data_IF_355212092474
#
_entry.id   IF_355212092474
#
_cell.length_a   1.000
_cell.length_b   1.000
_cell.length_c   1.000
_cell.angle_alpha   90.00
_cell.angle_beta   90.00
_cell.angle_gamma   90.00
#
_symmetry.space_group_name_H-M   'P 1'
#
loop_
_entity.id
_entity.type
_entity.pdbx_description
1 polymer ?
#
# COMPACT_ATOMS: atom_id res chain seq x y z
N UNK A 1 -8.66 24.04 -14.79
CA UNK A 1 -9.38 22.75 -14.36
C UNK A 1 -8.00 21.79 -15.07
N UNK A 2 -7.16 21.22 -13.82
CA UNK A 2 -6.54 20.33 -13.98
C UNK A 2 -6.86 18.53 -14.64
N UNK A 3 -6.62 18.22 -15.61
CA UNK A 3 -6.49 17.35 -16.00
C UNK A 3 -6.61 15.75 -15.10
N UNK A 4 -7.87 15.35 -14.84
CA UNK A 4 -7.91 14.07 -14.64
C UNK A 4 -7.51 12.72 -14.55
N UNK A 5 -5.84 12.61 -14.80
CA UNK A 5 -5.51 11.82 -15.61
C UNK A 5 -5.47 10.15 -14.91
N UNK A 6 -6.13 10.03 -13.66
CA UNK A 6 -6.12 8.79 -13.23
C UNK A 6 -7.37 8.50 -13.39
N UNK A 7 -8.50 9.27 -13.36
CA UNK A 7 -10.06 9.22 -13.85
C UNK A 7 -10.53 8.79 -12.40
N UNK A 8 -9.69 9.07 -11.46
CA UNK A 8 -10.62 9.25 -10.04
C UNK A 8 -11.16 10.13 -9.51
N UNK A 9 -11.75 10.95 -10.58
CA UNK A 9 -12.54 12.41 -9.44
C UNK A 9 -13.77 12.05 -10.40
N UNK A 10 -13.60 11.62 -11.82
CA UNK A 10 -14.61 11.50 -12.79
C UNK A 10 -15.80 9.73 -12.35
N UNK A 11 -14.38 9.18 -12.04
CA UNK A 11 -15.56 7.82 -11.48
C UNK A 11 -16.10 7.84 -10.30
N UNK A 12 -15.48 8.57 -9.28
CA UNK A 12 -16.31 8.89 -7.86
C UNK A 12 -17.64 9.73 -8.30
N UNK A 13 -17.59 10.74 -8.96
CA UNK A 13 -18.35 12.10 -9.26
C UNK A 13 -19.99 11.16 -9.29
N UNK A 14 -20.42 10.14 -9.92
CA UNK A 14 -21.49 9.65 -9.81
C UNK A 14 -21.86 9.24 -8.58
N UNK A 15 -21.12 8.36 -7.81
CA UNK A 15 -20.98 7.92 -6.47
C UNK A 15 -21.36 9.20 -5.17
N UNK A 16 -20.90 10.75 -5.30
CA UNK A 16 -20.75 11.63 -4.51
C UNK A 16 -22.84 12.41 -5.08
N UNK A 17 -22.94 12.11 -6.32
CA UNK A 17 -24.34 12.67 -6.43
C UNK A 17 -25.36 11.67 -6.30
N UNK A 18 -25.01 10.32 -5.91
CA UNK A 18 -26.14 9.20 -5.29
C UNK A 18 -25.72 8.80 -4.18
N UNK A 19 -25.14 9.63 -3.19
CA UNK A 19 -25.00 8.79 -1.92
C UNK A 19 -26.01 8.85 -1.10
N UNK A 20 -26.66 7.75 -0.60
CA UNK A 20 -27.94 8.13 0.12
C UNK A 20 -27.71 8.58 1.65
N UNK A 21 -26.74 7.92 2.27
CA UNK A 21 -26.47 7.61 3.90
C UNK A 21 -24.89 8.95 4.33
N UNK A 22 -24.25 9.34 3.07
CA UNK A 22 -22.82 9.57 3.45
C UNK A 22 -23.48 11.05 2.69
N UNK A 23 -22.69 12.41 3.42
CA UNK A 23 -22.90 13.72 2.23
C UNK A 23 -21.45 14.40 2.95
N UNK A 24 -21.67 15.24 1.83
CA UNK A 24 -20.32 15.94 2.27
C UNK A 24 -20.61 17.11 2.76
N UNK A 25 -19.84 17.59 3.82
CA UNK A 25 -19.86 18.67 4.37
C UNK A 25 -19.44 19.67 3.77
N UNK A 26 -19.98 20.19 2.72
CA UNK A 26 -19.12 21.27 2.01
C UNK A 26 -18.23 22.55 2.78
N UNK A 27 -19.36 23.10 3.50
CA UNK A 27 -18.45 24.60 4.42
C UNK A 27 -17.47 23.85 5.38
N UNK A 28 -17.38 22.54 5.76
CA UNK A 28 -16.53 22.05 6.66
C UNK A 28 -14.90 22.35 5.68
N UNK A 29 -15.36 21.66 4.39
CA UNK A 29 -14.24 21.79 3.56
C UNK A 29 -13.57 22.71 3.27
N UNK A 30 -14.67 23.75 2.99
CA UNK A 30 -14.01 24.81 2.48
C UNK A 30 -13.48 25.99 3.18
N UNK A 31 -13.48 25.09 4.80
CA UNK A 31 -12.50 25.91 5.89
C UNK A 31 -11.36 25.16 6.03
N UNK A 32 -11.50 23.57 5.89
CA UNK A 32 -9.88 23.33 6.00
C UNK A 32 -9.20 23.49 4.67
N UNK A 33 -10.22 23.37 3.24
CA UNK A 33 -9.07 23.75 1.99
C UNK A 33 -8.28 25.29 2.50
N UNK A 34 -9.13 26.09 3.42
CA UNK A 34 -8.63 27.53 3.62
C UNK A 34 -7.70 27.84 4.25
N UNK A 35 -7.49 26.56 5.53
CA UNK A 35 -6.68 26.62 6.74
C UNK A 35 -5.60 25.91 5.61
N UNK A 36 -5.57 24.74 5.26
CA UNK A 36 -4.38 24.52 4.46
C UNK A 36 -3.67 25.24 3.47
N UNK A 37 -4.42 26.38 2.61
CA UNK A 37 -3.62 27.07 1.75
C UNK A 37 -3.12 28.16 2.70
N UNK A 38 -3.50 28.60 4.18
CA UNK A 38 -3.08 29.54 5.13
C UNK A 38 -1.74 29.02 5.56
N UNK A 39 -1.67 27.84 6.54
CA UNK A 39 -0.94 26.97 6.93
C UNK A 39 0.10 26.48 6.37
N UNK A 40 -0.20 26.35 4.89
CA UNK A 40 0.97 25.19 4.33
C UNK A 40 0.65 23.87 4.72
N UNK A 41 1.19 22.61 4.07
CA UNK A 41 1.83 21.43 5.12
C UNK A 41 2.87 21.05 4.44
N UNK A 42 3.36 20.53 5.89
CA UNK A 42 4.59 19.83 5.83
C UNK A 42 4.33 18.34 5.54
N UNK A 43 5.02 17.83 4.97
CA UNK A 43 5.23 16.76 4.54
C UNK A 43 6.13 15.71 5.40
N UNK A 44 5.34 14.58 5.91
CA UNK A 44 5.51 13.68 6.96
C UNK A 44 7.17 13.74 6.62
N UNK A 45 7.91 12.96 7.42
CA UNK A 45 9.47 12.24 7.55
C UNK A 45 8.93 10.93 7.11
N UNK A 46 9.95 10.02 6.40
CA UNK A 46 10.15 8.80 6.24
C UNK A 46 10.31 8.36 7.77
N UNK A 47 9.83 7.62 8.16
CA UNK A 47 9.80 7.19 10.08
C UNK A 47 10.94 5.91 10.25
N UNK A 48 12.02 6.15 10.03
CA UNK A 48 13.77 5.61 9.53
C UNK A 48 13.70 4.50 10.92
N UNK A 49 13.04 4.66 12.32
CA UNK A 49 12.76 3.57 12.99
C UNK A 49 12.06 2.22 12.55
N UNK A 50 10.76 2.42 11.81
CA UNK A 50 9.73 1.51 11.51
C UNK A 50 9.86 0.93 10.24
N UNK A 51 10.10 1.89 9.30
CA UNK A 51 10.77 1.67 8.04
C UNK A 51 12.00 0.97 7.85
N UNK A 52 12.30 0.15 6.58
CA UNK A 52 13.57 -0.37 6.11
C UNK A 52 13.55 1.14 5.18
N UNK A 53 15.22 1.36 4.82
CA UNK A 53 14.98 1.97 3.32
C UNK A 53 17.16 2.10 3.43
N UNK A 54 17.87 1.51 2.51
CA UNK A 54 18.80 1.23 1.97
C UNK A 54 18.66 2.62 1.12
N UNK A 55 17.97 3.94 0.64
CA UNK A 55 18.06 4.98 -0.42
C UNK A 55 18.12 4.38 -1.89
N UNK A 56 18.26 3.39 -1.97
CA UNK A 56 18.07 2.91 -3.49
C UNK A 56 17.52 1.68 -3.87
N UNK A 57 17.44 0.83 -4.48
CA UNK A 57 16.52 -0.65 -5.22
C UNK A 57 15.62 -1.00 -3.90
N UNK A 58 16.59 -1.70 -2.39
CA UNK A 58 15.70 -2.34 -1.71
C UNK A 58 14.89 -1.64 -1.17
N UNK A 59 14.55 -0.24 -1.43
CA UNK A 59 14.03 0.79 -0.36
C UNK A 59 12.70 1.04 -1.82
N UNK A 60 12.76 0.74 -2.96
CA UNK A 60 11.93 0.47 -3.57
C UNK A 60 10.94 -0.85 -3.85
N UNK A 61 11.80 -2.22 -3.54
CA UNK A 61 11.46 -3.32 -2.51
C UNK A 61 10.49 -3.80 -2.25
N UNK A 62 10.77 -2.54 -0.87
CA UNK A 62 10.49 -2.48 0.82
C UNK A 62 8.96 -1.51 0.66
N UNK A 63 8.93 -0.76 -0.28
CA UNK A 63 7.61 0.03 -0.41
C UNK A 63 6.51 -0.48 -1.39
N UNK A 64 7.05 -1.61 -2.19
CA UNK A 64 5.99 -2.34 -3.20
C UNK A 64 5.49 -3.44 -2.24
N UNK A 65 6.56 -4.15 -1.29
CA UNK A 65 5.88 -5.21 -0.41
C UNK A 65 4.90 -4.38 0.88
N UNK A 66 5.54 -3.40 1.38
CA UNK A 66 4.55 -2.69 2.00
C UNK A 66 3.24 -2.77 1.83
N UNK A 67 3.27 -1.72 0.55
CA UNK A 67 1.99 -1.07 -0.07
C UNK A 67 0.81 -2.60 -0.64
N UNK A 68 1.88 -3.62 -1.00
CA UNK A 68 1.13 -4.96 -1.02
C UNK A 68 0.43 -6.05 -0.23
N UNK A 69 0.38 -5.23 0.95
CA UNK A 69 0.22 -5.45 2.38
C UNK A 69 -0.34 -4.86 2.73
N UNK A 70 -0.80 -3.57 2.93
CA UNK A 70 -1.31 -2.23 3.45
C UNK A 70 -2.96 -2.39 3.77
N UNK A 71 -3.72 -3.57 3.62
CA UNK A 71 -5.11 -3.23 3.57
C UNK A 71 -5.59 -4.06 4.96
N UNK A 72 -6.89 -3.90 5.55
CA UNK A 72 -7.82 -4.46 6.45
C UNK A 72 -6.62 -4.83 7.90
N UNK A 73 -6.66 -3.69 8.54
CA UNK A 73 -5.97 -4.38 10.07
C UNK A 73 -7.52 -4.17 11.16
N UNK A 74 -8.97 -4.38 10.68
CA UNK A 74 -9.79 -5.02 11.61
C UNK A 74 -10.25 -6.22 12.50
N UNK A 75 -9.96 -6.00 13.44
CA UNK A 75 -10.37 -7.36 14.11
C UNK A 75 -10.37 -7.16 15.37
N UNK A 76 -11.21 -8.30 15.90
CA UNK A 76 -11.40 -8.56 17.46
C UNK A 76 -10.97 -9.33 18.31
N UNK A 77 -10.14 -10.36 18.59
CA UNK A 77 -8.93 -8.99 19.14
C UNK A 77 -8.08 -8.64 17.98
N UNK A 78 -7.88 -7.29 17.98
CA UNK A 78 -7.04 -6.89 17.31
C UNK A 78 -5.34 -7.23 17.14
N UNK A 79 -4.96 -7.79 15.90
CA UNK A 79 -3.40 -8.04 15.19
C UNK A 79 -2.89 -7.13 15.94
N UNK A 80 -1.61 -7.12 16.86
CA UNK A 80 -0.73 -6.07 17.62
C UNK A 80 0.98 -6.92 17.30
N UNK A 81 1.48 -6.61 17.16
CA UNK A 81 3.04 -6.87 17.60
C UNK A 81 4.01 -6.39 18.47
N UNK A 82 4.68 -7.31 18.89
CA UNK A 82 6.17 -5.88 20.18
C UNK A 82 7.05 -6.02 18.89
N UNK A 83 7.47 -5.01 18.93
CA UNK A 83 8.85 -4.45 18.44
C UNK A 83 9.77 -4.03 19.12
N UNK A 84 10.53 -3.78 19.57
CA UNK A 84 11.96 -2.94 20.26
C UNK A 84 11.10 -2.48 21.79
N UNK A 85 10.62 -3.58 22.41
CA UNK A 85 9.55 -3.08 23.23
C UNK A 85 8.39 -1.95 23.56
N UNK A 86 8.28 -2.07 22.43
CA UNK A 86 6.94 -1.62 22.32
C UNK A 86 6.13 -2.43 21.47
N UNK A 87 4.40 -2.54 22.10
CA UNK A 87 3.45 -2.99 21.46
C UNK A 87 2.94 -1.72 20.66
N UNK A 88 2.93 -2.33 18.96
CA UNK A 88 1.82 -2.02 17.75
C UNK A 88 0.71 -2.47 17.25
N UNK A 89 0.10 -1.93 16.67
CA UNK A 89 -1.08 -2.40 15.83
C UNK A 89 -1.55 -1.73 14.19
N UNK A 90 -1.89 -2.14 13.64
CA UNK A 90 -2.56 -1.40 12.46
C UNK A 90 -1.26 -1.22 11.19
N UNK A 91 -1.07 0.18 10.13
CA UNK A 91 -0.31 0.24 9.54
C UNK A 91 1.35 0.17 10.27
N UNK A 92 1.36 0.84 11.47
CA UNK A 92 2.82 0.64 12.12
C UNK A 92 3.09 -1.07 12.59
N UNK A 93 2.37 -1.20 12.91
CA UNK A 93 2.85 -3.13 12.96
C UNK A 93 3.38 -3.58 11.79
N UNK A 94 2.79 -2.85 11.07
CA UNK A 94 2.74 -3.95 9.67
C UNK A 94 4.70 -3.31 8.44
N UNK A 95 4.57 -2.19 8.95
CA UNK A 95 6.15 -1.84 8.85
C UNK A 95 7.20 -1.75 9.84
N UNK A 96 6.74 -2.13 11.07
CA UNK A 96 7.71 -2.39 11.89
C UNK A 96 7.97 -4.39 11.75
N UNK A 97 6.53 -5.14 11.14
CA UNK A 97 6.70 -6.64 11.00
C UNK A 97 7.85 -6.61 9.99
N UNK A 98 7.86 -6.14 8.57
CA UNK A 98 8.42 -5.73 7.58
C UNK A 98 10.24 -5.40 8.09
N UNK A 99 10.05 -4.35 8.34
CA UNK A 99 11.32 -3.85 8.92
C UNK A 99 12.28 -4.96 9.41
N UNK A 100 11.58 -5.65 10.72
CA UNK A 100 11.58 -6.83 11.56
C UNK A 100 12.62 -7.99 10.56
N UNK A 101 11.77 -8.08 9.75
CA UNK A 101 11.89 -9.62 8.82
C UNK A 101 12.89 -9.15 7.45
N UNK A 102 13.25 -7.94 7.43
CA UNK A 102 14.92 -7.21 7.22
C UNK A 102 16.06 -7.12 7.59
N UNK A 103 15.79 -7.82 8.86
CA UNK A 103 16.47 -7.24 10.31
C UNK A 103 17.00 -8.72 10.55
N UNK A 104 16.16 -9.20 10.72
CA UNK A 104 16.28 -11.15 10.56
C UNK A 104 16.80 -11.87 9.54
N UNK A 105 17.09 -11.36 8.46
CA UNK A 105 17.75 -11.58 7.08
C UNK A 105 16.46 -12.50 6.34
N UNK A 106 15.23 -11.97 6.27
CA UNK A 106 14.16 -13.30 5.77
C UNK A 106 14.01 -12.15 4.26
N UNK A 107 14.31 -13.06 3.08
CA UNK A 107 14.44 -12.15 1.93
C UNK A 107 12.62 -12.03 1.27
N UNK A 108 13.00 -11.23 2.12
CA UNK A 108 11.56 -10.06 1.37
C UNK A 108 11.71 -9.04 0.54
N UNK A 109 13.15 -8.89 -0.07
CA UNK A 109 13.35 -7.72 -0.57
C UNK A 109 13.72 -8.20 -2.34
N UNK A 110 13.69 -10.26 -2.08
CA UNK A 110 13.75 -10.67 -3.47
C UNK A 110 12.45 -11.38 -3.99
N UNK A 111 12.59 -10.62 -5.25
CA UNK A 111 11.31 -11.10 -5.91
C UNK A 111 11.32 -12.06 -6.84
N UNK A 112 12.10 -13.31 -6.68
CA UNK A 112 11.75 -14.41 -6.63
C UNK A 112 11.46 -15.33 -5.30
N UNK A 113 12.11 -14.64 -4.11
CA UNK A 113 11.92 -15.12 -3.20
C UNK A 113 10.26 -15.13 -3.20
N UNK A 114 10.07 -14.07 -3.35
CA UNK A 114 8.00 -13.51 -3.31
C UNK A 114 7.74 -14.12 -3.81
N UNK A 115 7.98 -14.31 -5.23
CA UNK A 115 6.68 -15.49 -6.32
C UNK A 115 6.42 -16.71 -5.60
N UNK A 116 7.23 -17.22 -4.35
CA UNK A 116 7.65 -18.78 -4.38
C UNK A 116 7.27 -19.24 -2.31
N UNK A 117 7.12 -17.43 -2.13
CA UNK A 117 7.05 -17.18 -0.46
C UNK A 117 6.29 -18.52 0.37
N UNK A 118 6.77 -19.10 1.13
CA UNK A 118 5.98 -20.15 1.54
C UNK A 118 5.45 -19.58 2.97
N UNK A 119 3.75 -20.21 2.93
CA UNK A 119 3.10 -19.43 3.84
C UNK A 119 3.58 -19.25 5.17
N UNK A 120 4.16 -20.14 5.89
CA UNK A 120 4.52 -20.37 6.73
C UNK A 120 5.99 -19.26 7.26
N UNK A 121 6.44 -18.87 6.10
CA UNK A 121 7.12 -17.51 6.60
C UNK A 121 7.12 -16.29 6.50
N UNK A 122 5.68 -15.79 5.52
CA UNK A 122 4.54 -14.90 5.47
C UNK A 122 4.29 -14.72 7.24
N UNK A 123 3.94 -15.95 7.43
CA UNK A 123 3.31 -16.09 9.53
C UNK A 123 4.68 -15.58 10.38
N UNK A 124 5.34 -16.46 9.97
CA UNK A 124 6.68 -15.55 10.70
C UNK A 124 7.19 -14.17 10.93
N UNK A 125 6.99 -13.86 9.32
CA UNK A 125 7.22 -12.46 9.50
C UNK A 125 5.96 -11.54 10.41
N UNK A 126 5.13 -11.85 9.65
CA UNK A 126 3.43 -11.26 10.20
C UNK A 126 2.94 -11.89 11.77
N UNK A 127 3.76 -12.36 12.43
CA UNK A 127 3.76 -12.77 13.55
C UNK A 127 3.33 -11.69 14.65
N UNK A 128 2.07 -11.92 15.34
CA UNK A 128 1.78 -11.00 15.98
C UNK A 128 0.54 -11.73 17.35
N UNK A 129 -0.24 -11.24 18.21
CA UNK A 129 -1.21 -11.64 19.21
C UNK A 129 -1.62 -12.25 18.64
N UNK A 130 -2.48 -12.46 17.14
CA UNK A 130 -3.17 -13.06 16.89
C UNK A 130 -3.01 -13.06 15.01
N UNK A 131 -3.45 -13.87 14.58
CA UNK A 131 -3.53 -13.98 12.71
C UNK A 131 -3.80 -13.14 12.21
N UNK A 132 -3.33 -12.01 11.48
CA UNK A 132 -3.87 -10.71 10.74
C UNK A 132 -4.91 -11.24 10.17
N UNK A 133 -5.98 -10.37 9.70
CA UNK A 133 -7.19 -10.55 9.11
C UNK A 133 -5.98 -10.48 7.21
N UNK A 134 -7.38 -11.63 6.45
CA UNK A 134 -6.91 -11.51 5.18
C UNK A 134 -5.71 -12.00 4.77
N UNK A 135 -5.11 -13.27 5.81
CA UNK A 135 -3.91 -13.08 5.56
C UNK A 135 -3.95 -14.10 3.99
N UNK A 136 -4.45 -14.72 3.61
CA UNK A 136 -4.56 -15.80 2.43
C UNK A 136 -4.39 -14.83 1.14
N UNK A 137 -4.86 -13.57 1.37
CA UNK A 137 -4.90 -12.61 0.32
C UNK A 137 -3.14 -11.74 0.70
N UNK A 138 -3.06 -11.85 1.21
CA UNK A 138 -1.57 -11.31 1.48
C UNK A 138 -0.61 -11.91 0.81
N UNK A 139 -0.72 -13.69 1.25
CA UNK A 139 -0.12 -14.51 0.51
C UNK A 139 0.11 -14.28 -1.17
N UNK A 140 -1.15 -14.44 -1.31
CA UNK A 140 -1.79 -13.97 -2.81
C UNK A 140 -0.83 -12.60 -3.48
N UNK A 141 -0.96 -11.94 -2.99
CA UNK A 141 -0.30 -10.46 -3.64
C UNK A 141 1.20 -10.51 -3.06
N UNK A 142 2.03 -10.88 -2.45
CA UNK A 142 3.13 -11.07 -2.46
C UNK A 142 3.63 -12.03 -3.85
N UNK A 143 3.16 -13.18 -3.83
CA UNK A 143 3.01 -14.05 -4.90
C UNK A 143 3.27 -13.12 -5.94
N UNK A 144 1.76 -12.39 -6.31
CA UNK A 144 1.70 -11.82 -7.79
C UNK A 144 2.75 -10.94 -8.03
N UNK A 145 2.94 -9.81 -6.97
CA UNK A 145 3.94 -9.01 -6.99
C UNK A 145 5.55 -9.73 -7.35
N UNK A 146 5.73 -10.13 -6.90
CA UNK A 146 7.10 -11.96 -6.99
C UNK A 146 7.27 -11.92 -8.54
N UNK A 147 6.01 -12.48 -9.19
CA UNK A 147 6.15 -12.95 -10.39
C UNK A 147 5.80 -11.91 -11.54
N UNK A 148 5.27 -10.92 -11.34
CA UNK A 148 5.38 -9.79 -11.67
C UNK A 148 6.50 -8.97 -12.09
N UNK A 149 7.09 -8.57 -10.98
CA UNK A 149 8.80 -8.55 -11.45
C UNK A 149 9.55 -9.16 -11.63
N UNK A 150 9.54 -10.27 -11.78
CA UNK A 150 10.73 -11.17 -11.95
C UNK A 150 10.57 -11.26 -13.90
N UNK A 151 9.00 -11.47 -14.18
CA UNK A 151 8.72 -11.48 -15.71
C UNK A 151 8.81 -10.56 -16.34
N UNK A 152 8.62 -9.37 -15.72
CA UNK A 152 8.48 -8.02 -16.53
C UNK A 152 9.48 -6.75 -16.12
N UNK A 153 10.29 -7.56 -14.73
CA UNK A 153 11.35 -6.07 -14.48
C UNK A 153 12.61 -6.58 -14.27
N UNK A 154 12.74 -7.79 -14.47
CA UNK A 154 14.43 -8.48 -14.01
C UNK A 154 14.46 -8.62 -12.67
N UNK A 155 13.22 -8.33 -11.57
CA UNK A 155 12.68 -8.83 -10.15
C UNK A 155 13.36 -7.34 -9.23
N UNK A 156 13.38 -6.50 -10.22
CA UNK A 156 13.58 -5.52 -9.26
C UNK A 156 12.50 -4.14 -9.52
N UNK A 157 12.43 -3.88 -8.01
CA UNK A 157 11.37 -2.26 -8.41
C UNK A 157 11.89 -0.79 -8.97
N UNK A 158 12.90 -0.93 -9.05
CA UNK A 158 14.06 0.21 -9.73
C UNK A 158 13.60 0.36 -10.77
N UNK A 159 13.58 -0.56 -11.35
CA UNK A 159 13.24 -0.97 -13.11
C UNK A 159 11.86 -0.49 -13.01
N UNK A 160 10.72 -0.63 -12.45
CA UNK A 160 9.17 -0.35 -12.54
C UNK A 160 9.02 1.50 -12.39
N UNK A 161 9.92 1.48 -11.60
CA UNK A 161 10.25 3.25 -11.12
C UNK A 161 10.96 3.93 -11.94
N UNK A 162 11.64 3.58 -13.30
CA UNK A 162 12.83 4.09 -13.89
C UNK A 162 11.51 4.08 -15.29
N UNK A 163 10.74 2.94 -15.38
CA UNK A 163 9.77 2.57 -16.78
C UNK A 163 9.11 3.83 -16.67
N UNK A 164 8.49 4.54 -15.75
CA UNK A 164 7.61 5.87 -15.35
C UNK A 164 8.45 6.89 -15.57
N UNK A 165 9.32 7.05 -16.31
CA UNK A 165 10.20 8.23 -16.47
C UNK A 165 10.22 9.58 -15.46
N UNK A 166 10.09 9.20 -14.11
CA UNK A 166 9.43 10.67 -13.57
C UNK A 166 8.00 11.06 -13.33
N UNK A 167 7.45 10.42 -13.96
CA UNK A 167 6.19 10.22 -13.95
C UNK A 167 5.24 9.46 -13.24
N UNK A 168 4.87 10.05 -11.97
CA UNK A 168 3.94 9.17 -10.72
C UNK A 168 2.98 9.10 -11.33
N UNK A 169 2.05 9.73 -12.48
CA UNK A 169 0.76 8.92 -13.12
C UNK A 169 0.86 8.15 -13.43
N UNK A 170 2.25 7.96 -14.75
CA UNK A 170 2.48 6.90 -15.65
C UNK A 170 2.95 5.76 -14.67
N UNK A 171 3.28 6.02 -13.19
CA UNK A 171 3.78 5.01 -12.78
C UNK A 171 2.65 4.00 -11.87
N UNK A 172 1.44 4.93 -11.45
CA UNK A 172 0.17 4.44 -11.13
C UNK A 172 -0.94 3.78 -12.12
N UNK A 173 -0.25 4.38 -13.15
CA UNK A 173 -1.13 3.70 -14.71
C UNK A 173 -0.79 2.27 -14.87
N UNK A 174 0.71 2.20 -14.96
CA UNK A 174 1.23 0.66 -14.56
C UNK A 174 0.75 0.17 -13.56
N UNK A 175 1.13 0.22 -12.62
CA UNK A 175 0.76 -0.44 -11.40
C UNK A 175 -0.66 -1.31 -11.78
N UNK A 176 -1.54 -0.12 -12.11
CA UNK A 176 -2.95 -0.65 -11.52
C UNK A 176 -3.08 -1.42 -12.47
N UNK A 177 -2.57 -1.49 -13.71
CA UNK A 177 -3.08 -2.31 -15.34
C UNK A 177 -2.24 -3.51 -15.65
N UNK A 178 -1.24 -3.73 -14.17
CA UNK A 178 -0.35 -4.84 -14.52
C UNK A 178 -0.10 -5.54 -13.19
N UNK A 179 -0.81 -5.15 -12.05
CA UNK A 179 -1.50 -5.93 -10.80
C UNK A 179 -3.11 -5.77 -10.09
N UNK A 180 -3.58 -6.74 -10.66
CA UNK A 180 -4.69 -7.10 -9.77
C UNK A 180 -5.00 -6.54 -8.55
N UNK A 181 -4.08 -7.08 -7.27
CA UNK A 181 -4.28 -6.21 -6.04
C UNK A 181 -3.86 -5.06 -5.53
N UNK A 182 -3.73 -4.21 -7.00
CA UNK A 182 -3.46 -2.86 -6.80
C UNK A 182 -4.99 -2.05 -7.64
N UNK A 183 -5.49 -2.70 -8.22
CA UNK A 183 -6.69 -2.54 -8.87
C UNK A 183 -7.54 -2.45 -8.20
N UNK A 184 -8.02 -1.44 -7.29
CA UNK A 184 -9.56 -1.08 -6.65
C UNK A 184 -10.55 -0.61 -7.42
N UNK A 185 -11.59 -1.83 -7.88
CA UNK A 185 -12.74 -1.08 -8.61
C UNK A 185 -14.13 -1.85 -7.73
N UNK A 186 -14.47 -1.00 -7.83
CA UNK A 186 -15.81 -1.32 -7.27
C UNK A 186 -17.10 -1.11 -8.14
N UNK A 187 -18.33 -1.73 -7.38
CA UNK A 187 -19.62 -1.11 -8.39
C UNK A 187 -20.40 -0.60 -6.67
N UNK A 188 -20.80 0.93 -7.42
CA UNK A 188 -22.36 1.46 -6.67
C UNK A 188 -23.13 1.41 -7.31
N UNK A 189 -24.09 0.86 -7.02
CA UNK A 189 -25.44 0.29 -7.87
C UNK A 189 -25.23 -0.34 -9.29
N UNK A 190 -25.27 0.20 -10.81
CA UNK A 190 -24.99 -0.37 -11.51
C UNK A 190 -23.48 0.36 -12.28
N UNK A 191 -23.20 1.23 -11.25
CA UNK A 191 -21.82 2.22 -12.02
C UNK A 191 -20.22 1.55 -11.52
N UNK A 192 -19.39 1.41 -12.54
CA UNK A 192 -18.44 1.17 -11.86
C UNK A 192 -17.47 2.76 -10.98
N UNK A 193 -16.87 2.17 -10.30
CA UNK A 193 -15.92 2.94 -10.04
C UNK A 193 -14.63 2.84 -10.24
N UNK A 194 -13.42 3.20 -9.70
CA UNK A 194 -11.73 2.93 -9.72
C UNK A 194 -11.19 4.61 -9.68
#
# INVERSE_FOLDING_TARGET
MMPDRLGVLSSTRYVIDHARHVHLAVDRLRAVCSDIARTGVSLPQWNRELHWSDGEEETAMYIFVLDSLNFCFWGEPRWMITYKQQTLDGYWALAASLRRAVEEGVPILDASYLAEMPERDLAHVLRGTTTIPLFAERLAHLHELGRWLVSAYNGQCGEVVRSACGDAVALVQRVVSELSSFNDIAHYDDHVVR
#
